data_IF_658818487569
#
_entry.id   IF_658818487569
#
_cell.length_a   1.000
_cell.length_b   1.000
_cell.length_c   1.000
_cell.angle_alpha   90.00
_cell.angle_beta   90.00
_cell.angle_gamma   90.00
#
_symmetry.space_group_name_H-M   'P 1'
#
loop_
_entity.id
_entity.type
_entity.pdbx_description
1 polymer ?
#
# COMPACT_ATOMS: atom_id res chain seq x y z
N UNK A 1 1.34 7.01 15.51
CA UNK A 1 2.24 6.27 14.66
C UNK A 1 2.07 4.76 15.48
N UNK A 2 1.38 4.18 16.10
CA UNK A 2 1.29 3.30 16.69
C UNK A 2 0.80 1.84 16.02
N UNK A 3 0.21 2.16 14.90
CA UNK A 3 -0.55 0.93 13.49
C UNK A 3 0.87 0.64 13.17
N UNK A 4 1.75 1.44 12.39
CA UNK A 4 2.89 0.98 11.85
C UNK A 4 4.01 0.61 12.58
N UNK A 5 4.17 0.15 13.87
CA UNK A 5 4.97 -0.31 14.69
C UNK A 5 4.45 -1.62 15.58
N UNK A 6 3.44 -0.99 15.93
CA UNK A 6 2.58 -2.01 16.81
C UNK A 6 1.92 -3.04 16.15
N UNK A 7 1.58 -3.05 14.89
CA UNK A 7 1.17 -4.08 13.82
C UNK A 7 2.10 -4.99 13.18
N UNK A 8 3.34 -4.76 13.50
CA UNK A 8 4.37 -5.35 13.22
C UNK A 8 4.37 -6.69 14.43
N UNK A 9 3.89 -5.98 16.19
CA UNK A 9 4.06 -7.06 17.08
C UNK A 9 2.73 -7.87 16.91
N UNK A 10 1.56 -6.86 16.23
CA UNK A 10 0.28 -8.17 16.65
C UNK A 10 0.15 -8.81 15.30
N UNK A 11 1.10 -8.78 14.64
CA UNK A 11 0.78 -9.75 13.21
C UNK A 11 1.93 -10.85 13.46
N UNK A 12 3.39 -10.55 13.72
CA UNK A 12 4.45 -11.67 14.26
C UNK A 12 3.59 -12.40 15.39
N UNK A 13 3.08 -12.10 16.24
CA UNK A 13 2.42 -13.29 17.39
C UNK A 13 1.46 -13.57 17.13
N UNK A 14 0.94 -13.59 15.28
CA UNK A 14 -0.56 -14.38 15.48
C UNK A 14 -0.08 -15.36 14.46
N UNK A 15 1.34 -14.92 13.49
CA UNK A 15 2.05 -15.92 12.28
C UNK A 15 1.89 -17.82 12.80
N UNK A 16 0.59 -18.07 13.32
CA UNK A 16 0.43 -19.31 13.49
C UNK A 16 -0.54 -19.83 12.29
N UNK A 17 0.31 -20.71 11.63
CA UNK A 17 -0.58 -21.02 9.80
C UNK A 17 -1.60 -21.92 9.93
N UNK A 18 -2.56 -21.16 10.63
CA UNK A 18 -4.40 -21.42 10.74
C UNK A 18 -4.83 -21.32 9.94
N UNK A 19 -4.54 -21.43 8.25
CA UNK A 19 -5.33 -21.45 7.33
C UNK A 19 -5.89 -19.96 6.67
N UNK A 20 -5.98 -19.13 7.74
CA UNK A 20 -6.27 -17.76 7.50
C UNK A 20 -5.76 -16.51 6.92
N UNK A 21 -6.31 -15.65 6.31
CA UNK A 21 -5.88 -14.56 5.33
C UNK A 21 -6.22 -13.48 6.55
N UNK A 22 -5.22 -12.40 6.50
CA UNK A 22 -5.57 -11.13 7.21
C UNK A 22 -5.28 -9.85 6.22
N UNK A 23 -6.25 -9.11 5.87
CA UNK A 23 -6.16 -7.71 5.27
C UNK A 23 -6.03 -6.54 5.49
N UNK A 24 -5.14 -5.82 5.39
CA UNK A 24 -4.90 -4.50 5.94
C UNK A 24 -5.42 -3.54 4.98
N UNK A 25 -6.27 -2.96 5.23
CA UNK A 25 -6.95 -1.40 4.79
C UNK A 25 -7.31 -0.43 5.19
N UNK A 26 -6.21 1.00 5.27
CA UNK A 26 -5.22 0.81 4.26
C UNK A 26 -3.79 0.36 4.90
N UNK A 27 -3.21 -0.23 4.09
CA UNK A 27 -2.25 -1.31 4.75
C UNK A 27 -0.69 0.20 4.87
N UNK A 28 0.04 -0.57 5.35
CA UNK A 28 1.61 -0.20 6.18
C UNK A 28 2.13 0.48 5.49
N UNK A 29 2.40 -0.18 3.65
CA UNK A 29 2.67 0.72 2.72
C UNK A 29 2.03 1.95 2.42
N UNK A 30 1.06 1.90 2.25
CA UNK A 30 0.18 3.10 1.87
C UNK A 30 0.58 4.00 2.76
N UNK A 31 0.92 3.93 4.31
CA UNK A 31 0.90 4.93 5.12
C UNK A 31 2.50 5.20 5.33
N UNK A 32 3.02 4.00 5.03
CA UNK A 32 5.01 4.96 5.24
C UNK A 32 5.03 5.91 3.56
N UNK A 33 4.36 5.94 2.00
CA UNK A 33 4.10 6.40 1.01
C UNK A 33 3.83 7.83 1.65
N UNK A 34 2.58 7.84 2.25
CA UNK A 34 2.18 9.06 2.86
C UNK A 34 2.26 10.25 3.57
N UNK A 35 3.26 9.06 4.82
CA UNK A 35 3.97 10.28 5.35
C UNK A 35 5.79 10.60 4.76
N UNK A 36 5.93 10.03 3.66
CA UNK A 36 7.13 10.51 3.32
C UNK A 36 6.70 11.77 2.34
N UNK A 37 5.74 11.68 1.56
CA UNK A 37 5.49 12.73 0.92
C UNK A 37 4.56 13.68 1.08
N UNK A 38 3.86 13.69 2.26
CA UNK A 38 2.84 14.65 3.11
C UNK A 38 3.10 14.92 4.45
N UNK A 39 4.09 14.21 5.23
CA UNK A 39 4.75 14.18 6.62
C UNK A 39 5.17 15.26 6.87
N UNK A 40 4.75 15.95 8.09
CA UNK A 40 5.27 17.10 8.85
C UNK A 40 7.05 17.14 8.43
N UNK A 41 7.55 18.56 9.05
CA UNK A 41 9.18 18.84 8.09
C UNK A 41 9.75 17.67 8.97
N UNK A 42 9.67 16.94 10.47
CA UNK A 42 10.36 15.98 10.71
C UNK A 42 10.61 15.25 10.02
N UNK A 43 10.02 15.06 8.50
CA UNK A 43 10.24 13.47 7.57
C UNK A 43 11.51 14.24 6.85
N UNK A 44 11.75 14.93 6.95
CA UNK A 44 13.10 15.39 5.77
C UNK A 44 14.61 14.94 7.28
N UNK A 45 13.70 14.74 8.08
CA UNK A 45 15.08 15.02 9.04
C UNK A 45 16.15 13.17 8.68
N UNK A 46 17.28 12.75 8.73
CA UNK A 46 17.93 12.01 8.90
C UNK A 46 17.63 11.04 9.57
N UNK A 47 17.13 11.21 10.94
CA UNK A 47 16.32 9.96 11.90
C UNK A 47 15.21 9.53 11.58
N UNK A 48 14.63 10.45 11.03
CA UNK A 48 13.09 9.63 10.27
C UNK A 48 13.44 8.73 8.91
N UNK A 49 14.53 9.54 8.28
CA UNK A 49 14.89 7.88 7.06
C UNK A 49 15.16 7.49 7.83
N UNK A 50 16.20 7.40 8.10
CA UNK A 50 16.71 5.91 9.43
C UNK A 50 15.49 4.74 9.70
N UNK A 51 14.80 5.33 10.69
CA UNK A 51 12.97 5.03 11.59
C UNK A 51 12.22 4.44 10.62
N UNK A 52 11.90 5.24 8.83
CA UNK A 52 11.61 4.27 7.61
C UNK A 52 11.89 3.44 7.06
N UNK A 53 12.78 3.81 6.66
CA UNK A 53 13.50 2.37 5.63
C UNK A 53 13.61 1.46 6.81
N UNK A 54 14.06 1.22 8.10
CA UNK A 54 14.17 0.49 9.33
C UNK A 54 12.43 -0.75 9.26
N UNK A 55 11.22 -0.02 9.47
CA UNK A 55 10.17 0.03 9.20
C UNK A 55 9.83 -0.47 7.92
N UNK A 56 10.11 0.26 6.74
CA UNK A 56 9.88 -0.42 5.47
C UNK A 56 9.81 -1.86 5.51
N UNK A 57 11.75 -2.64 5.43
CA UNK A 57 12.05 -3.70 5.49
C UNK A 57 11.30 -4.61 6.24
N UNK A 58 10.64 -4.31 7.87
CA UNK A 58 10.07 -4.91 8.77
C UNK A 58 8.76 -5.26 8.01
N UNK A 59 7.98 -4.44 7.39
CA UNK A 59 6.88 -4.63 6.46
C UNK A 59 7.29 -5.82 5.45
N UNK A 60 7.84 -5.36 4.88
CA UNK A 60 7.83 -5.99 3.33
C UNK A 60 8.38 -7.43 3.76
N UNK A 61 9.08 -7.56 4.68
CA UNK A 61 9.39 -9.00 5.12
C UNK A 61 8.03 -9.69 5.70
N UNK A 62 7.12 -9.10 6.36
CA UNK A 62 5.97 -9.20 6.86
C UNK A 62 4.59 -9.90 6.06
N UNK A 63 4.60 -8.66 5.19
CA UNK A 63 3.58 -8.73 3.90
C UNK A 63 3.94 -10.28 3.06
N UNK A 64 3.08 -11.08 2.79
CA UNK A 64 3.04 -11.80 1.58
C UNK A 64 2.53 -11.41 0.45
N UNK A 65 1.90 -10.25 0.02
CA UNK A 65 1.55 -9.74 -0.88
C UNK A 65 0.89 -8.49 -1.02
N UNK A 66 1.64 -7.58 -1.49
CA UNK A 66 0.62 -5.94 -1.85
C UNK A 66 -0.41 -5.80 -2.88
N UNK A 67 -1.58 -6.20 -2.65
CA UNK A 67 -2.99 -6.21 -4.08
C UNK A 67 -2.99 -3.72 -3.90
N UNK A 68 -2.38 -3.50 -5.21
CA UNK A 68 -2.78 -2.15 -5.24
C UNK A 68 -3.83 -1.81 -6.38
N UNK A 69 -4.78 -1.34 -6.07
CA UNK A 69 -6.01 -1.34 -6.81
C UNK A 69 -5.85 0.53 -7.67
N UNK A 70 -5.63 0.50 -8.88
CA UNK A 70 -5.56 2.05 -9.59
C UNK A 70 -6.48 2.31 -10.95
N UNK A 71 -6.53 3.71 -10.99
CA UNK A 71 -7.26 4.00 -12.01
C UNK A 71 -6.81 5.36 -12.91
N UNK A 72 -7.16 5.81 -13.95
CA UNK A 72 -6.64 7.01 -14.27
C UNK A 72 -7.56 8.30 -13.57
N UNK A 73 -6.47 9.10 -13.53
CA UNK A 73 -6.78 10.42 -12.52
C UNK A 73 -8.12 10.94 -12.36
N UNK A 74 -8.90 11.54 -13.67
CA UNK A 74 -9.82 11.53 -14.48
C UNK A 74 -11.36 10.26 -13.21
N UNK A 75 -10.82 9.45 -13.94
CA UNK A 75 -11.71 8.16 -12.94
C UNK A 75 -11.71 8.66 -11.39
N UNK A 76 -10.41 8.64 -10.92
CA UNK A 76 -10.21 8.73 -9.26
C UNK A 76 -10.48 10.03 -8.73
N UNK A 77 -11.18 11.17 -9.52
CA UNK A 77 -11.08 12.71 -9.34
C UNK A 77 -12.74 12.67 -9.12
N UNK A 78 -13.27 12.12 -10.25
CA UNK A 78 -14.79 11.74 -10.47
C UNK A 78 -15.19 10.85 -8.87
N UNK A 79 -14.99 9.61 -8.67
CA UNK A 79 -15.14 9.33 -7.65
C UNK A 79 -15.02 9.55 -6.29
N UNK A 80 -13.87 10.33 -6.32
CA UNK A 80 -13.46 11.29 -5.18
C UNK A 80 -14.38 12.41 -4.67
N UNK A 81 -14.95 12.75 -5.82
CA UNK A 81 -16.33 13.99 -5.90
C UNK A 81 -17.53 13.52 -5.50
N UNK A 82 -17.95 12.66 -5.90
CA UNK A 82 -19.41 11.67 -5.41
C UNK A 82 -19.32 11.01 -4.44
N UNK A 83 -18.50 10.56 -3.45
CA UNK A 83 -18.21 10.19 -2.38
C UNK A 83 -18.80 11.15 -1.42
N UNK A 84 -19.42 10.58 -0.52
CA UNK A 84 -19.69 11.29 0.42
C UNK A 84 -18.78 11.45 2.06
N UNK A 85 -17.64 11.63 1.47
CA UNK A 85 -16.25 11.59 2.30
C UNK A 85 -15.52 13.19 2.00
N UNK A 86 -14.99 14.10 3.13
CA UNK A 86 -14.11 14.70 3.40
C UNK A 86 -13.03 14.33 2.85
N UNK A 87 -12.42 15.38 1.34
CA UNK A 87 -10.86 14.50 0.62
C UNK A 87 -9.98 16.21 0.60
N UNK A 88 -9.09 15.93 0.76
CA UNK A 88 -8.28 17.45 0.50
C UNK A 88 -7.98 17.85 -0.54
N UNK A 89 -8.59 17.00 -2.31
CA UNK A 89 -8.81 17.66 -3.18
C UNK A 89 -9.98 17.38 -4.01
N UNK A 90 -10.82 17.21 -2.76
CA UNK A 90 -12.52 16.85 -3.75
C UNK A 90 -13.29 18.20 -4.41
N UNK A 91 -12.74 19.62 -4.05
CA UNK A 91 -13.04 20.44 -4.17
C UNK A 91 -11.64 21.40 -4.79
N UNK A 92 -10.73 20.81 -5.07
CA UNK A 92 -9.62 21.17 -5.60
C UNK A 92 -9.84 21.31 -7.25
N UNK A 93 -9.37 21.85 -8.23
CA UNK A 93 -9.46 22.25 -9.37
C UNK A 93 -8.20 21.27 -10.65
N UNK A 94 -9.25 20.31 -11.51
CA UNK A 94 -8.66 19.35 -12.61
C UNK A 94 -6.74 19.13 -12.10
N UNK A 95 -6.16 20.42 -12.51
CA UNK A 95 -4.81 20.89 -12.65
C UNK A 95 -4.39 19.99 -11.34
N UNK A 96 -4.54 21.03 -10.17
CA UNK A 96 -3.84 20.53 -8.65
C UNK A 96 -4.28 19.12 -8.43
N UNK A 97 -5.45 18.77 -8.58
CA UNK A 97 -5.93 17.01 -7.93
C UNK A 97 -5.15 16.02 -8.87
N UNK A 98 -4.76 16.31 -9.90
CA UNK A 98 -3.72 15.60 -11.00
C UNK A 98 -2.63 15.55 -10.36
N UNK A 99 -1.70 16.99 -10.12
CA UNK A 99 -0.32 16.49 -9.41
C UNK A 99 -0.70 15.95 -8.34
N UNK A 100 -1.65 15.78 -7.15
CA UNK A 100 -1.58 15.52 -5.98
C UNK A 100 -1.42 14.41 -6.19
N UNK A 101 -2.48 13.68 -7.35
CA UNK A 101 -2.64 12.16 -7.31
C UNK A 101 -1.66 11.41 -7.86
N UNK A 102 -0.65 12.16 -8.91
CA UNK A 102 0.42 11.92 -9.27
C UNK A 102 1.82 11.67 -8.53
N UNK A 103 1.90 12.81 -7.33
CA UNK A 103 2.64 13.03 -6.51
C UNK A 103 2.49 11.57 -5.30
N UNK A 104 1.00 11.04 -5.53
CA UNK A 104 0.97 10.47 -4.57
C UNK A 104 1.03 8.63 -5.47
N UNK A 105 0.77 8.73 -6.49
CA UNK A 105 1.01 7.33 -7.11
C UNK A 105 2.66 7.23 -7.55
N UNK A 106 3.50 8.28 -7.08
CA UNK A 106 5.10 8.25 -7.50
C UNK A 106 5.33 8.14 -6.17
N UNK A 107 5.14 8.29 -4.99
CA UNK A 107 5.81 7.86 -3.53
C UNK A 107 5.39 6.81 -3.39
N UNK A 108 4.29 5.80 -3.58
CA UNK A 108 3.96 4.66 -3.45
C UNK A 108 4.72 3.91 -4.55
N UNK A 109 5.32 4.08 -5.99
CA UNK A 109 6.57 3.60 -6.56
C UNK A 109 7.49 4.13 -6.07
N UNK A 110 8.06 4.71 -5.35
CA UNK A 110 9.74 4.86 -5.12
C UNK A 110 9.44 3.89 -3.73
N UNK A 111 8.48 3.72 -2.59
CA UNK A 111 8.49 3.54 -1.20
C UNK A 111 8.17 1.78 -1.76
N UNK A 112 8.10 1.23 -2.77
CA UNK A 112 7.74 -0.39 -3.37
C UNK A 112 8.97 -0.40 -3.62
N UNK A 113 9.99 0.31 -4.89
CA UNK A 113 11.19 0.03 -5.38
C UNK A 113 12.06 0.18 -4.18
N UNK A 114 12.08 0.93 -3.44
CA UNK A 114 13.31 0.74 -1.70
C UNK A 114 13.24 -0.20 -0.67
N UNK A 115 12.42 -1.16 -0.98
CA UNK A 115 12.68 -2.72 -0.30
C UNK A 115 14.33 -3.08 -0.80
N UNK A 116 15.48 -2.91 0.21
CA UNK A 116 16.35 -3.09 0.64
C UNK A 116 16.81 -4.64 0.66
N UNK A 117 16.29 -5.33 1.38
CA UNK A 117 17.00 -6.71 1.75
C UNK A 117 16.94 -7.75 0.84
N UNK A 118 16.94 -7.54 -0.12
CA UNK A 118 16.60 -8.95 -1.09
C UNK A 118 15.43 -9.73 -1.52
N UNK A 119 14.50 -9.59 -0.16
CA UNK A 119 13.24 -9.68 -0.77
C UNK A 119 12.21 -8.83 -0.97
N UNK A 120 11.46 -9.29 -2.58
CA UNK A 120 10.51 -8.46 -2.95
C UNK A 120 9.36 -8.85 -2.49
N UNK A 121 8.48 -7.82 -2.34
CA UNK A 121 7.19 -7.72 -1.49
C UNK A 121 6.82 -8.21 -3.49
N UNK A 122 5.80 -9.16 -3.12
CA UNK A 122 4.97 -9.68 -4.61
C UNK A 122 3.41 -8.42 -4.86
N UNK A 123 3.52 -8.27 -6.07
CA UNK A 123 2.56 -6.86 -6.20
C UNK A 123 1.78 -7.48 -7.10
N UNK A 124 0.43 -7.21 -7.34
CA UNK A 124 -0.17 -6.94 -7.97
C UNK A 124 -1.21 -6.02 -8.23
N UNK A 125 -1.20 -5.65 -9.45
CA UNK A 125 -1.96 -4.22 -9.81
C UNK A 125 -2.96 -4.84 -10.41
N UNK A 126 -4.30 -3.79 -10.03
CA UNK A 126 -5.14 -3.89 -10.73
C UNK A 126 -5.70 -2.75 -10.82
N UNK A 127 -5.77 -2.02 -12.67
CA UNK A 127 -6.89 -0.97 -12.91
C UNK A 127 -8.58 -1.23 -12.77
N UNK A 128 -8.78 -0.61 -11.78
CA UNK A 128 -10.09 -0.59 -11.28
C UNK A 128 -10.83 0.26 -12.24
N UNK A 129 -10.45 0.81 -13.28
CA UNK A 129 -11.46 1.25 -14.52
C UNK A 129 -11.80 0.18 -15.40
N UNK A 130 -10.89 -0.81 -15.64
CA UNK A 130 -11.21 -1.89 -16.22
C UNK A 130 -11.70 -3.37 -16.25
N UNK A 131 -11.05 -3.13 -14.92
CA UNK A 131 -11.68 -4.61 -14.13
C UNK A 131 -13.10 -4.44 -13.11
N UNK A 132 -13.94 -5.28 -13.71
CA UNK A 132 -15.37 -5.21 -12.77
C UNK A 132 -14.70 -6.00 -11.07
N UNK A 133 -15.25 -5.58 -10.03
CA UNK A 133 -14.96 -6.10 -8.54
C UNK A 133 -14.94 -7.94 -8.97
N UNK A 134 -15.68 -8.46 -9.44
CA UNK A 134 -15.88 -9.87 -9.39
C UNK A 134 -14.79 -10.18 -10.49
N UNK A 135 -14.18 -9.67 -11.59
CA UNK A 135 -12.97 -10.00 -12.08
C UNK A 135 -11.78 -9.63 -11.44
N UNK A 136 -11.57 -9.13 -10.41
CA UNK A 136 -10.62 -8.50 -9.25
C UNK A 136 -10.51 -9.51 -8.55
N UNK A 137 -11.88 -9.86 -7.68
CA UNK A 137 -11.96 -10.81 -6.89
C UNK A 137 -11.44 -12.53 -7.04
N UNK A 138 -12.05 -12.82 -8.57
CA UNK A 138 -11.96 -14.21 -9.34
C UNK A 138 -10.11 -14.19 -9.39
N UNK A 139 -9.50 -13.25 -9.86
CA UNK A 139 -7.86 -12.86 -9.80
C UNK A 139 -7.26 -13.29 -8.63
N UNK A 140 -7.45 -12.77 -7.30
CA UNK A 140 -7.08 -12.62 -5.83
C UNK A 140 -7.50 -13.86 -5.52
N UNK A 141 -8.87 -14.92 -5.58
CA UNK A 141 -9.05 -16.26 -5.19
C UNK A 141 -8.15 -16.97 -5.71
N UNK A 142 -7.37 -16.95 -7.32
CA UNK A 142 -6.38 -17.57 -7.75
C UNK A 142 -5.33 -17.88 -7.20
N UNK A 143 -4.57 -16.59 -6.71
CA UNK A 143 -3.61 -16.41 -6.03
C UNK A 143 -3.33 -16.73 -4.60
N UNK A 144 -4.51 -16.89 -3.82
CA UNK A 144 -4.53 -17.82 -2.50
C UNK A 144 -4.87 -19.08 -2.58
N UNK A 145 -5.49 -19.02 -3.51
CA UNK A 145 -5.34 -20.79 -4.04
C UNK A 145 -4.47 -21.46 -4.52
N UNK A 146 -2.93 -20.27 -4.61
CA UNK A 146 -1.87 -21.55 -5.21
C UNK A 146 -0.80 -21.96 -3.98
N UNK A 147 -0.76 -23.56 -3.84
CA UNK A 147 -0.14 -23.99 -2.90
C UNK A 147 1.38 -23.04 -2.35
N UNK A 148 1.48 -22.70 -1.50
CA UNK A 148 3.15 -21.81 -1.50
C UNK A 148 4.12 -22.74 -1.13
N UNK A 149 4.90 -22.56 -2.68
CA UNK A 149 6.30 -23.66 -2.69
C UNK A 149 7.15 -23.55 -1.69
N UNK A 150 6.99 -24.32 -0.85
CA UNK A 150 7.86 -23.92 0.49
C UNK A 150 9.44 -24.66 -0.26
N UNK A 151 10.22 -23.52 -0.49
CA UNK A 151 11.61 -24.15 -0.50
C UNK A 151 12.19 -23.69 0.60
N UNK A 152 12.08 -25.30 1.05
CA UNK A 152 13.11 -26.05 2.17
C UNK A 152 14.54 -26.03 1.13
N UNK A 153 15.57 -25.04 1.56
CA UNK A 153 16.95 -26.34 0.91
C UNK A 153 17.84 -25.47 2.32
#
# INVERSE_FOLDING_TARGET
MVYLRTGLDVLGQKATSNGRITVLDHGPIYRLAFLREFGPEITKSQLYRDWWTELLNQWVITLDLLVLLDAPNDVLLDRIRDRDRKHSIKDADKPEAYEFLDRYRMSFDQTIAESTDGRQLPIIRFDTNKLSVDQIVEKLLIVFNQPQNNTVN
#
